data_IF_975302300622
#
_entry.id   IF_975302300622
#
_cell.length_a   1.000
_cell.length_b   1.000
_cell.length_c   1.000
_cell.angle_alpha   90.00
_cell.angle_beta   90.00
_cell.angle_gamma   90.00
#
_symmetry.space_group_name_H-M   'P 1'
#
loop_
_entity.id
_entity.type
_entity.pdbx_description
1 polymer ?
#
# COMPACT_ATOMS: atom_id res chain seq x y z
N UNK A 1 27.13 -39.86 34.00
CA UNK A 1 27.55 -38.73 32.85
C UNK A 1 26.81 -38.59 32.16
N UNK A 2 26.07 -39.68 31.27
CA UNK A 2 25.36 -39.22 30.22
C UNK A 2 23.84 -38.44 30.56
N UNK A 3 23.48 -39.27 31.49
CA UNK A 3 22.24 -38.53 32.28
C UNK A 3 21.81 -37.17 32.82
N UNK A 4 22.88 -36.40 33.23
CA UNK A 4 23.41 -35.25 33.92
C UNK A 4 23.06 -34.17 32.23
N UNK A 5 23.81 -35.05 31.07
CA UNK A 5 24.30 -34.05 29.82
C UNK A 5 22.95 -33.77 29.60
N UNK A 6 22.13 -35.03 29.56
CA UNK A 6 20.66 -34.89 28.38
C UNK A 6 19.80 -34.15 29.49
N UNK A 7 19.49 -34.09 31.15
CA UNK A 7 18.86 -33.31 31.56
C UNK A 7 19.00 -31.68 31.10
N UNK A 8 20.03 -31.04 31.41
CA UNK A 8 20.99 -29.97 30.40
C UNK A 8 20.25 -29.51 29.49
N UNK A 9 21.00 -30.85 28.38
CA UNK A 9 20.14 -30.22 27.25
C UNK A 9 18.70 -30.15 26.76
N UNK A 10 17.74 -30.47 27.66
CA UNK A 10 16.08 -30.57 27.51
C UNK A 10 15.78 -29.08 28.23
N UNK A 11 16.58 -28.86 29.27
CA UNK A 11 16.24 -27.20 29.69
C UNK A 11 16.40 -26.47 29.46
N UNK A 12 17.59 -26.61 28.15
CA UNK A 12 18.11 -25.43 27.33
C UNK A 12 17.31 -25.60 26.22
N UNK A 13 16.77 -26.61 25.68
CA UNK A 13 15.52 -26.59 24.62
C UNK A 13 14.56 -26.16 24.90
N UNK A 14 14.02 -26.34 25.95
CA UNK A 14 13.12 -25.90 26.67
C UNK A 14 13.06 -24.39 26.94
N UNK A 15 14.05 -23.78 27.73
CA UNK A 15 15.04 -22.14 27.52
C UNK A 15 14.47 -21.66 26.09
N UNK A 16 14.63 -22.51 25.13
CA UNK A 16 14.96 -21.36 23.81
C UNK A 16 13.81 -21.53 23.45
N UNK A 17 12.59 -22.93 23.41
CA UNK A 17 11.20 -22.60 23.07
C UNK A 17 10.59 -21.61 23.56
N UNK A 18 10.85 -20.74 24.94
CA UNK A 18 10.18 -20.28 25.89
C UNK A 18 10.48 -18.91 25.22
N UNK A 19 11.86 -18.87 24.93
CA UNK A 19 11.92 -17.63 24.74
C UNK A 19 11.89 -16.79 23.12
N UNK A 20 11.60 -18.29 22.05
CA UNK A 20 10.97 -17.89 20.91
C UNK A 20 9.61 -17.53 21.11
N UNK A 21 8.58 -18.20 21.61
CA UNK A 21 7.43 -18.26 22.47
C UNK A 21 7.41 -16.46 22.63
N UNK A 22 7.70 -15.92 23.14
CA UNK A 22 7.56 -15.08 24.29
C UNK A 22 8.05 -13.35 23.24
N UNK A 23 8.98 -14.25 22.12
CA UNK A 23 9.32 -13.03 21.19
C UNK A 23 8.27 -13.43 20.08
N UNK A 24 7.73 -13.93 19.82
CA UNK A 24 6.58 -14.05 18.49
C UNK A 24 5.33 -13.39 19.14
N UNK A 25 4.94 -13.78 20.39
CA UNK A 25 4.39 -12.83 21.10
C UNK A 25 3.95 -11.36 21.60
N UNK A 26 5.42 -10.82 21.79
CA UNK A 26 5.80 -9.54 21.78
C UNK A 26 5.75 -9.63 20.40
N UNK A 27 5.92 -9.70 19.46
CA UNK A 27 6.16 -9.51 18.11
C UNK A 27 4.49 -9.48 17.42
N UNK A 28 3.83 -9.86 17.68
CA UNK A 28 2.09 -9.74 17.39
C UNK A 28 1.40 -8.74 18.25
N UNK A 29 1.62 -8.30 19.33
CA UNK A 29 1.42 -7.89 20.63
C UNK A 29 2.23 -6.14 20.12
N UNK A 30 3.72 -6.19 19.55
CA UNK A 30 3.73 -4.63 18.92
C UNK A 30 3.26 -4.13 17.39
N UNK A 31 2.70 -5.36 16.49
CA UNK A 31 2.70 -5.12 15.02
C UNK A 31 0.74 -4.68 15.34
N UNK A 32 0.48 -5.12 16.20
CA UNK A 32 -1.36 -4.73 17.03
C UNK A 32 -1.23 -3.03 17.56
N UNK A 33 -0.38 -2.67 18.39
CA UNK A 33 -0.29 -1.50 18.20
C UNK A 33 0.26 -0.59 17.72
N UNK A 34 1.90 -0.66 17.28
CA UNK A 34 2.64 -0.20 16.97
C UNK A 34 3.06 0.14 15.38
N UNK A 35 3.30 1.53 14.83
CA UNK A 35 3.43 1.31 13.45
C UNK A 35 4.69 1.84 13.07
N UNK A 36 5.30 1.74 12.11
CA UNK A 36 6.88 2.59 12.14
C UNK A 36 6.45 3.68 10.51
N UNK A 37 7.16 4.88 10.25
CA UNK A 37 7.53 5.63 9.09
C UNK A 37 8.40 5.00 8.25
N UNK A 38 8.76 4.46 6.86
CA UNK A 38 8.97 4.45 5.92
C UNK A 38 9.85 5.38 4.94
N UNK A 39 10.80 6.12 4.52
CA UNK A 39 10.98 6.65 3.73
C UNK A 39 11.79 6.15 2.23
N UNK A 40 11.14 6.21 1.65
CA UNK A 40 11.74 6.13 0.00
C UNK A 40 11.80 7.73 -0.58
N UNK A 41 13.25 7.69 -1.74
CA UNK A 41 13.51 8.44 -2.78
C UNK A 41 13.04 7.78 -3.70
N UNK A 42 12.51 8.69 -4.83
CA UNK A 42 12.18 8.47 -6.01
C UNK A 42 12.48 9.41 -6.96
N UNK A 43 13.75 9.45 -7.79
CA UNK A 43 13.80 10.21 -9.01
C UNK A 43 12.46 9.99 -9.83
N UNK A 44 12.38 11.43 -10.37
CA UNK A 44 11.33 11.26 -11.61
C UNK A 44 11.62 12.66 -12.46
N UNK A 45 11.57 12.03 -13.45
CA UNK A 45 12.14 13.05 -14.80
C UNK A 45 10.61 13.88 -14.79
N UNK A 46 11.01 15.28 -14.86
CA UNK A 46 9.84 16.50 -15.30
C UNK A 46 9.78 17.08 -14.00
N UNK A 47 10.41 16.82 -12.42
CA UNK A 47 10.48 17.38 -11.75
C UNK A 47 11.71 18.41 -11.67
N UNK A 48 11.05 19.65 -11.19
CA UNK A 48 12.00 20.73 -10.56
C UNK A 48 12.51 20.79 -9.48
N UNK A 49 11.24 20.31 -8.32
CA UNK A 49 11.36 20.56 -6.77
C UNK A 49 10.66 19.23 -6.45
N UNK A 50 11.42 19.18 -4.99
CA UNK A 50 10.88 18.00 -4.42
C UNK A 50 9.15 17.91 -4.15
N UNK A 51 8.50 16.93 -4.28
CA UNK A 51 7.24 17.20 -3.78
C UNK A 51 6.88 15.44 -2.56
N UNK A 52 6.44 15.32 -1.67
CA UNK A 52 6.56 14.68 -0.75
C UNK A 52 4.74 14.10 -0.38
N UNK A 53 4.68 12.37 -0.73
CA UNK A 53 3.90 12.00 -0.53
C UNK A 53 3.70 11.05 0.38
N UNK A 54 2.76 11.51 1.23
CA UNK A 54 2.40 10.03 2.11
C UNK A 54 1.21 9.14 1.64
N UNK A 55 1.90 7.49 1.81
CA UNK A 55 0.81 6.42 0.94
C UNK A 55 0.71 5.91 2.14
N UNK A 56 -0.99 5.40 2.63
CA UNK A 56 -1.76 4.56 3.50
C UNK A 56 -2.51 3.59 2.50
N UNK A 57 -2.21 2.35 2.85
CA UNK A 57 -3.52 1.00 2.60
C UNK A 57 -3.63 -0.04 3.69
N UNK A 58 -4.25 -0.98 3.55
CA UNK A 58 -4.94 -1.72 3.97
C UNK A 58 -4.76 -1.76 5.60
N UNK A 59 -5.90 -0.31 5.92
CA UNK A 59 -6.41 -0.21 7.24
C UNK A 59 -7.48 -1.01 7.80
N UNK A 60 -8.37 -1.66 7.07
CA UNK A 60 -9.19 -2.48 7.64
C UNK A 60 -9.89 -2.81 8.23
N UNK A 61 -10.59 -1.12 8.81
CA UNK A 61 -11.61 -0.42 9.71
C UNK A 61 -10.37 -0.53 11.30
N UNK A 62 -9.04 -0.90 11.08
CA UNK A 62 -8.03 -0.75 12.26
C UNK A 62 -8.42 0.70 12.89
N UNK A 63 -8.39 1.20 13.73
CA UNK A 63 -7.79 2.75 14.63
C UNK A 63 -6.53 2.55 15.30
N UNK A 64 -5.75 3.64 15.38
CA UNK A 64 -4.55 3.38 15.77
C UNK A 64 -5.06 4.78 16.70
N UNK A 65 -5.11 4.48 18.15
CA UNK A 65 -5.73 5.52 19.13
C UNK A 65 -7.45 5.86 18.82
N UNK A 66 -7.79 6.76 19.26
CA UNK A 66 -9.25 7.35 19.40
C UNK A 66 -9.44 8.10 18.19
N UNK A 67 -10.09 7.73 17.45
CA UNK A 67 -10.10 8.30 15.90
C UNK A 67 -9.24 8.55 15.24
N UNK A 68 -8.10 7.90 14.92
CA UNK A 68 -7.06 7.39 14.60
C UNK A 68 -6.23 8.59 15.12
N UNK A 69 -6.45 9.45 15.91
CA UNK A 69 -5.49 10.27 16.34
C UNK A 69 -3.83 10.15 16.84
N UNK A 70 -3.33 9.06 17.08
CA UNK A 70 -2.04 8.35 16.72
C UNK A 70 -1.26 8.64 15.69
N UNK A 71 -2.10 8.21 14.02
CA UNK A 71 -1.97 7.88 13.05
C UNK A 71 -2.38 9.14 12.24
N UNK A 72 -3.07 10.24 13.01
CA UNK A 72 -3.35 11.45 12.50
C UNK A 72 -1.83 12.34 12.22
N UNK A 73 -1.62 12.38 13.46
CA UNK A 73 -0.34 13.05 14.20
C UNK A 73 0.98 12.56 13.47
N UNK A 74 1.00 11.30 13.12
CA UNK A 74 2.05 10.95 12.81
C UNK A 74 2.30 11.51 11.25
N UNK A 75 1.15 11.22 10.80
CA UNK A 75 0.97 11.84 8.75
C UNK A 75 1.24 12.94 8.80
N UNK A 76 0.82 13.82 9.74
CA UNK A 76 1.06 15.67 10.07
C UNK A 76 2.49 15.79 9.98
N UNK A 77 3.19 15.13 11.28
CA UNK A 77 4.55 15.42 11.25
C UNK A 77 5.51 14.83 10.07
N UNK A 78 4.85 14.40 9.31
CA UNK A 78 5.76 14.13 7.83
C UNK A 78 5.81 15.38 6.90
N UNK A 79 4.28 16.77 7.45
CA UNK A 79 4.36 17.31 6.27
C UNK A 79 4.24 17.23 5.06
N UNK A 80 3.29 16.18 4.18
CA UNK A 80 2.95 15.90 3.46
C UNK A 80 2.19 17.37 2.21
N UNK A 81 2.88 17.21 1.18
CA UNK A 81 2.35 17.78 0.12
C UNK A 81 0.84 17.14 -0.50
N UNK A 82 0.69 15.78 -0.50
CA UNK A 82 -0.46 14.87 -0.25
C UNK A 82 -0.21 13.73 0.28
N UNK A 83 -1.74 13.04 0.73
CA UNK A 83 -2.00 11.53 1.16
C UNK A 83 -2.55 10.64 0.17
N UNK A 84 -1.74 9.95 0.25
CA UNK A 84 -1.98 8.80 -1.37
C UNK A 84 -2.64 7.70 -0.29
N UNK A 85 -4.28 7.36 -0.33
CA UNK A 85 -5.05 5.74 0.15
C UNK A 85 -4.68 4.82 -0.85
N UNK A 86 -4.16 4.08 -0.82
CA UNK A 86 -4.15 2.86 -2.05
C UNK A 86 -4.65 1.47 -1.64
N UNK A 87 -6.05 2.20 -0.91
CA UNK A 87 -7.12 0.99 -1.28
C UNK A 87 -7.46 0.04 0.41
N UNK A 88 -8.21 -0.87 0.27
CA UNK A 88 -8.39 -1.51 1.81
C UNK A 88 -8.02 -1.16 2.84
N UNK A 89 -9.29 0.50 2.94
CA UNK A 89 -8.70 1.25 4.03
C UNK A 89 -10.34 0.65 4.71
N UNK A 90 -11.38 0.06 4.44
CA UNK A 90 -12.37 -0.48 5.10
C UNK A 90 -12.53 -2.24 4.39
N UNK A 91 -12.97 -3.06 5.50
CA UNK A 91 -13.54 -4.35 5.47
C UNK A 91 -14.61 -4.20 4.35
N UNK A 92 -14.66 -5.32 3.28
CA UNK A 92 -16.00 -5.50 2.71
C UNK A 92 -17.48 -5.99 3.35
N UNK A 93 -17.31 -6.10 4.63
CA UNK A 93 -18.00 -6.46 5.60
C UNK A 93 -17.99 -5.38 6.64
N UNK A 94 -17.67 -4.24 6.53
CA UNK A 94 -18.00 -2.97 7.58
C UNK A 94 -19.14 -3.16 7.60
N UNK A 95 -19.53 -2.26 9.14
CA UNK A 95 -20.64 -1.82 9.63
C UNK A 95 -20.20 -0.44 9.38
N UNK A 96 -21.67 -0.32 9.53
CA UNK A 96 -22.27 1.64 9.26
C UNK A 96 -21.13 2.47 9.68
N UNK A 97 -20.75 1.75 11.33
CA UNK A 97 -20.12 3.27 11.83
C UNK A 97 -18.52 2.92 11.53
N UNK A 98 -17.94 1.32 11.14
CA UNK A 98 -16.71 1.57 10.56
C UNK A 98 -16.27 2.38 9.35
N UNK A 99 -17.79 1.95 8.50
CA UNK A 99 -17.59 2.93 7.13
C UNK A 99 -17.81 4.80 7.42
N UNK A 100 -18.18 4.94 8.27
CA UNK A 100 -18.33 6.57 9.38
C UNK A 100 -17.43 7.09 9.44
N UNK A 101 -16.41 5.73 10.57
CA UNK A 101 -15.15 6.46 10.87
C UNK A 101 -14.17 6.72 10.04
N UNK A 102 -14.03 5.88 8.92
CA UNK A 102 -12.89 6.04 7.30
C UNK A 102 -13.55 7.49 6.72
N UNK A 103 -14.94 7.47 6.72
CA UNK A 103 -15.10 9.29 6.29
C UNK A 103 -14.77 10.09 6.96
N UNK A 104 -14.75 9.87 8.37
CA UNK A 104 -14.28 10.78 9.12
C UNK A 104 -12.86 11.06 9.48
N UNK A 105 -12.11 9.97 9.36
CA UNK A 105 -10.67 9.89 9.06
C UNK A 105 -10.58 11.07 8.00
N UNK A 106 -10.98 10.54 6.58
CA UNK A 106 -10.87 11.00 4.91
C UNK A 106 -10.70 12.90 5.92
N UNK A 107 -11.54 13.26 6.49
CA UNK A 107 -12.28 14.57 6.88
C UNK A 107 -10.92 15.44 7.88
N UNK A 108 -10.38 14.32 8.83
CA UNK A 108 -9.16 14.69 9.13
C UNK A 108 -7.90 14.91 8.39
N UNK A 109 -7.49 13.56 7.63
CA UNK A 109 -6.69 13.70 6.87
C UNK A 109 -6.43 15.07 5.78
N UNK A 110 -7.98 15.55 5.06
CA UNK A 110 -7.71 16.18 4.39
C UNK A 110 -7.33 17.47 5.15
N UNK A 111 -7.36 17.92 6.53
CA UNK A 111 -7.07 19.15 6.93
C UNK A 111 -5.31 19.46 6.71
N UNK A 112 -4.85 18.18 6.89
CA UNK A 112 -3.04 18.16 6.56
C UNK A 112 -3.15 18.49 5.44
N UNK A 113 -3.40 17.81 4.48
CA UNK A 113 -2.97 17.71 2.84
C UNK A 113 -4.70 17.41 1.55
N UNK A 114 -3.99 17.74 0.55
CA UNK A 114 -4.86 17.32 -0.15
C UNK A 114 -5.01 15.00 0.28
N UNK A 115 -5.88 14.97 -0.21
CA UNK A 115 -6.00 13.23 -0.17
C UNK A 115 -6.33 12.96 -1.88
N UNK A 116 -5.98 11.65 -2.22
CA UNK A 116 -5.92 11.25 -3.15
C UNK A 116 -6.08 9.87 -2.72
N UNK A 117 -7.63 9.21 -3.52
CA UNK A 117 -7.98 7.50 -3.26
C UNK A 117 -8.25 7.15 -3.93
N UNK A 118 -7.71 5.28 -4.56
CA UNK A 118 -8.26 4.63 -5.33
C UNK A 118 -8.87 3.73 -4.61
N UNK A 119 -9.72 2.61 -4.45
CA UNK A 119 -10.52 1.85 -3.95
C UNK A 119 -9.53 0.22 -4.51
N UNK A 120 -9.63 -0.34 -2.90
CA UNK A 120 -8.88 -1.88 -3.32
C UNK A 120 -10.05 -2.95 -3.59
N UNK A 121 -10.08 -3.97 -2.85
CA UNK A 121 -11.01 -5.14 -3.30
C UNK A 121 -11.65 -5.27 -2.70
N UNK A 122 -11.79 -5.02 -1.10
CA UNK A 122 -12.39 -4.87 -0.39
C UNK A 122 -13.82 -3.72 -0.19
N UNK A 123 -13.18 -2.55 -0.72
CA UNK A 123 -13.84 -1.38 -1.00
C UNK A 123 -14.91 -1.84 -1.74
N UNK A 124 -14.46 -2.36 -3.39
CA UNK A 124 -15.26 -2.62 -4.00
C UNK A 124 -16.28 -3.84 -3.34
N UNK A 125 -15.80 -4.79 -3.02
CA UNK A 125 -16.56 -5.98 -2.43
C UNK A 125 -17.65 -5.24 -1.44
N UNK A 126 -17.54 -3.96 -0.50
CA UNK A 126 -18.62 -3.62 -0.04
C UNK A 126 -19.62 -2.26 -0.77
N UNK A 127 -18.98 -1.82 -2.12
CA UNK A 127 -19.83 -1.78 -3.00
C UNK A 127 -21.16 -2.27 -3.59
N UNK A 128 -21.10 -3.90 -3.29
CA UNK A 128 -21.97 -4.83 -3.79
C UNK A 128 -23.52 -4.42 -2.77
N UNK A 129 -23.38 -3.95 -2.01
CA UNK A 129 -24.22 -3.39 -1.03
C UNK A 129 -24.71 -1.95 -0.54
N UNK A 130 -23.60 -1.09 -1.07
CA UNK A 130 -24.18 0.65 -0.85
C UNK A 130 -23.38 1.56 -2.50
N UNK A 131 -23.54 0.79 -3.06
CA UNK A 131 -23.18 1.90 -4.72
C UNK A 131 -22.36 3.10 -4.71
N UNK A 132 -23.09 3.88 -3.24
CA UNK A 132 -22.94 5.22 -3.04
C UNK A 132 -21.49 5.40 -1.91
N UNK A 133 -20.41 4.65 -1.89
CA UNK A 133 -19.34 4.33 -1.13
C UNK A 133 -18.03 5.52 -1.49
N UNK A 134 -17.90 5.27 -3.18
CA UNK A 134 -17.16 6.68 -3.65
C UNK A 134 -17.59 7.58 -3.89
N UNK A 135 -18.72 7.84 -3.67
CA UNK A 135 -19.59 9.42 -3.63
C UNK A 135 -19.29 9.85 -2.30
N UNK A 136 -19.29 9.34 -1.15
CA UNK A 136 -19.34 9.47 0.17
C UNK A 136 -18.09 10.00 0.92
N UNK A 137 -17.28 8.83 -0.04
CA UNK A 137 -15.83 9.09 0.15
C UNK A 137 -15.12 10.38 -0.39
N UNK A 138 -15.83 10.86 -2.02
CA UNK A 138 -15.50 12.04 -2.64
C UNK A 138 -16.09 13.28 -1.80
N UNK A 139 -17.26 13.39 -1.20
CA UNK A 139 -17.83 13.99 -0.40
C UNK A 139 -17.12 14.32 1.11
N UNK A 140 -16.55 13.52 1.75
CA UNK A 140 -15.63 13.72 2.62
C UNK A 140 -14.59 14.51 2.22
N UNK A 141 -13.97 14.31 0.91
CA UNK A 141 -12.94 15.50 0.69
C UNK A 141 -11.85 14.89 -0.41
N UNK A 142 -11.99 13.09 -0.53
CA UNK A 142 -10.80 13.13 -1.17
C UNK A 142 -11.05 12.67 -2.73
N UNK A 143 -10.35 12.89 -3.25
CA UNK A 143 -10.04 12.83 -4.65
C UNK A 143 -10.19 11.58 -5.32
N UNK A 144 -11.07 11.07 -5.63
CA UNK A 144 -11.53 9.25 -5.86
C UNK A 144 -11.05 8.69 -7.39
N UNK A 145 -10.21 7.73 -7.42
CA UNK A 145 -9.63 7.47 -8.75
C UNK A 145 -9.89 6.25 -8.69
N UNK A 146 -11.30 6.00 -9.85
CA UNK A 146 -11.35 4.49 -9.96
C UNK A 146 -11.38 4.44 -11.30
N UNK A 147 -10.15 3.85 -12.34
CA UNK A 147 -10.07 3.85 -13.53
C UNK A 147 -10.04 5.36 -14.12
N UNK A 148 -9.73 5.76 -13.42
CA UNK A 148 -9.50 7.51 -13.78
C UNK A 148 -8.43 8.24 -12.97
N UNK A 149 -7.99 9.61 -13.47
CA UNK A 149 -6.91 10.43 -13.44
C UNK A 149 -7.19 12.08 -13.20
N UNK A 150 -6.02 13.02 -12.95
CA UNK A 150 -6.58 14.40 -12.79
C UNK A 150 -5.07 14.80 -12.62
N UNK A 151 -5.12 15.85 -13.95
CA UNK A 151 -3.66 16.47 -13.48
C UNK A 151 -3.47 17.58 -12.51
N UNK A 152 -2.50 17.66 -11.59
CA UNK A 152 -2.98 18.14 -10.45
C UNK A 152 -1.33 18.71 -10.19
N UNK A 153 -1.38 20.41 -9.35
CA UNK A 153 -0.23 20.65 -8.72
C UNK A 153 0.06 20.72 -7.68
N UNK A 154 1.24 19.83 -7.08
CA UNK A 154 1.71 19.66 -5.64
C UNK A 154 3.65 20.36 -5.29
N UNK A 155 3.27 21.07 -4.28
CA UNK A 155 4.21 21.92 -3.70
C UNK A 155 4.59 22.69 -5.64
N UNK A 156 4.03 23.38 -6.21
CA UNK A 156 4.19 23.85 -7.38
C UNK A 156 4.72 22.92 -8.72
N UNK A 157 4.50 21.55 -8.53
CA UNK A 157 5.01 20.66 -9.88
C UNK A 157 3.92 20.26 -10.07
N UNK A 158 3.95 20.20 -11.52
CA UNK A 158 2.44 19.86 -12.24
C UNK A 158 3.19 18.22 -12.60
N UNK A 159 1.66 17.48 -11.67
CA UNK A 159 2.25 15.88 -12.00
C UNK A 159 0.72 15.13 -12.80
N UNK A 160 0.34 14.40 -13.55
CA UNK A 160 -0.55 13.84 -14.00
C UNK A 160 -0.73 12.39 -12.02
N UNK A 161 -1.92 11.80 -11.38
CA UNK A 161 -1.70 11.61 -10.40
C UNK A 161 -3.64 10.44 -11.21
N UNK A 162 -3.09 9.26 -10.97
CA UNK A 162 -4.82 8.19 -11.03
C UNK A 162 -4.60 7.16 -9.78
N UNK A 163 -5.95 6.32 -10.38
CA UNK A 163 -5.96 5.21 -9.70
C UNK A 163 -6.76 3.94 -10.18
N UNK A 164 -6.66 3.08 -9.68
CA UNK A 164 -6.97 1.60 -10.08
C UNK A 164 -7.30 0.87 -8.68
N UNK A 165 -8.05 -0.20 -9.07
CA UNK A 165 -8.09 -1.51 -8.20
C UNK A 165 -6.31 -2.24 -8.72
N UNK A 166 -6.35 -2.14 -9.70
CA UNK A 166 -5.00 -3.01 -10.35
C UNK A 166 -5.30 -4.61 -10.35
N UNK A 167 -6.18 -5.01 -10.92
CA UNK A 167 -6.17 -6.22 -11.78
C UNK A 167 -5.42 -6.57 -12.37
N UNK A 168 -5.47 -6.27 -13.60
CA UNK A 168 -4.56 -6.71 -14.67
C UNK A 168 -4.74 -7.76 -15.53
N UNK A 169 -3.45 -8.89 -15.41
CA UNK A 169 -3.78 -10.26 -15.32
C UNK A 169 -3.86 -11.25 -14.38
N UNK A 170 -4.33 -10.34 -13.20
CA UNK A 170 -4.93 -10.84 -11.66
C UNK A 170 -6.15 -12.26 -12.29
N UNK A 171 -6.29 -12.84 -11.39
CA UNK A 171 -7.23 -13.91 -11.54
C UNK A 171 -7.38 -14.73 -12.85
N UNK A 172 -5.77 -14.65 -13.77
CA UNK A 172 -6.11 -15.96 -14.95
C UNK A 172 -6.76 -15.38 -16.33
N UNK A 173 -6.41 -13.81 -16.50
CA UNK A 173 -7.21 -13.09 -17.38
C UNK A 173 -5.95 -13.58 -18.58
N UNK A 174 -6.63 -13.82 -19.62
CA UNK A 174 -5.82 -13.60 -21.12
C UNK A 174 -5.54 -11.78 -21.24
N UNK A 175 -4.47 -11.74 -22.09
CA UNK A 175 -3.64 -10.52 -22.37
C UNK A 175 -4.66 -10.16 -23.22
N UNK A 176 -5.73 -10.49 -24.37
CA UNK A 176 -7.29 -9.78 -24.60
C UNK A 176 -7.83 -9.81 -23.99
N UNK A 177 -8.44 -10.77 -22.87
CA UNK A 177 -9.26 -9.93 -21.81
C UNK A 177 -8.85 -8.99 -21.07
N UNK A 178 -7.65 -8.56 -20.99
CA UNK A 178 -7.39 -7.35 -20.29
C UNK A 178 -7.60 -6.30 -21.12
N UNK A 179 -7.04 -6.48 -22.09
CA UNK A 179 -7.18 -5.42 -23.40
C UNK A 179 -8.42 -5.06 -23.66
N UNK A 180 -9.64 -5.60 -23.25
CA UNK A 180 -11.01 -5.25 -23.50
C UNK A 180 -11.51 -4.66 -22.12
N UNK A 181 -10.58 -4.51 -21.06
CA UNK A 181 -11.11 -3.95 -19.31
C UNK A 181 -11.05 -2.11 -19.72
N UNK A 182 -11.91 -1.94 -18.91
CA UNK A 182 -12.15 -0.23 -18.49
C UNK A 182 -10.67 -0.28 -18.55
N UNK A 183 -9.98 -0.76 -17.60
CA UNK A 183 -9.01 -0.61 -16.58
C UNK A 183 -7.47 -0.21 -17.56
N UNK A 184 -7.40 -1.48 -18.57
CA UNK A 184 -6.73 -1.02 -19.79
C UNK A 184 -6.74 -0.29 -20.35
N UNK A 185 -7.95 0.67 -20.96
CA UNK A 185 -8.24 1.76 -21.53
C UNK A 185 -7.89 2.94 -20.67
N UNK A 186 -7.78 2.84 -19.43
CA UNK A 186 -7.64 3.41 -18.90
C UNK A 186 -6.14 4.13 -18.57
N UNK A 187 -5.18 3.20 -18.28
CA UNK A 187 -3.75 2.93 -18.54
C UNK A 187 -3.62 3.73 -19.60
N UNK A 188 -4.12 3.50 -20.92
CA UNK A 188 -3.93 3.99 -22.24
C UNK A 188 -3.94 5.31 -22.18
N UNK A 189 -5.11 5.97 -21.49
CA UNK A 189 -4.86 7.44 -21.88
C UNK A 189 -4.42 7.78 -20.30
N UNK A 190 -4.18 7.43 -19.49
CA UNK A 190 -3.19 7.52 -18.28
C UNK A 190 -1.71 7.83 -18.61
N UNK A 191 -1.16 6.84 -19.27
CA UNK A 191 0.48 7.42 -19.68
C UNK A 191 0.46 8.36 -21.45
N UNK A 192 -0.57 9.16 -21.44
CA UNK A 192 -0.61 9.76 -22.76
C UNK A 192 -0.31 11.11 -22.12
N UNK A 193 1.13 11.50 -21.43
CA UNK A 193 1.10 13.16 -21.02
C UNK A 193 2.89 12.63 -20.70
N UNK A 194 3.20 14.03 -21.16
CA UNK A 194 4.68 14.29 -20.66
C UNK A 194 4.60 14.52 -19.38
N UNK A 195 3.76 14.86 -18.42
CA UNK A 195 3.81 14.69 -16.82
C UNK A 195 4.43 13.48 -15.78
N UNK A 196 5.24 13.98 -15.62
CA UNK A 196 5.51 12.69 -14.19
C UNK A 196 3.83 11.90 -13.87
N UNK A 197 3.78 10.80 -13.39
CA UNK A 197 2.63 9.92 -13.64
C UNK A 197 3.02 9.10 -12.31
N UNK A 198 2.11 9.55 -11.35
CA UNK A 198 1.66 8.39 -10.56
C UNK A 198 0.37 7.87 -10.12
N UNK A 199 0.70 6.39 -10.33
CA UNK A 199 -0.53 5.78 -9.89
C UNK A 199 -0.61 4.87 -8.93
N UNK A 200 -2.19 5.37 -8.84
CA UNK A 200 -2.43 4.45 -7.50
C UNK A 200 -3.05 2.84 -7.77
N UNK A 201 -2.11 1.86 -7.37
CA UNK A 201 -2.75 0.51 -8.05
C UNK A 201 -2.84 -0.10 -6.36
N UNK A 202 -4.00 -0.13 -5.86
CA UNK A 202 -3.94 -1.20 -4.72
C UNK A 202 -3.28 -3.01 -5.51
N UNK A 203 -3.90 -3.53 -5.87
CA UNK A 203 -3.55 -4.39 -6.34
C UNK A 203 -2.35 -4.46 -7.17
N UNK A 204 -0.64 -4.72 -6.67
CA UNK A 204 0.47 -4.14 -8.14
C UNK A 204 0.50 -5.38 -8.94
N UNK A 205 -0.80 -6.33 -9.29
CA UNK A 205 -0.64 -7.75 -9.62
C UNK A 205 -1.14 -7.00 -11.14
N UNK A 206 -1.41 -5.87 -11.66
CA UNK A 206 -1.54 -5.46 -13.27
C UNK A 206 -0.39 -4.84 -13.60
N UNK A 207 0.64 -4.78 -12.53
CA UNK A 207 2.16 -4.83 -13.10
C UNK A 207 3.44 -5.67 -13.23
N UNK A 208 3.31 -6.29 -12.21
CA UNK A 208 4.22 -7.74 -12.25
C UNK A 208 3.96 -8.86 -13.11
N UNK A 209 2.24 -9.27 -13.26
CA UNK A 209 2.31 -10.28 -13.71
C UNK A 209 2.48 -10.48 -14.98
N UNK A 210 3.16 -11.41 -15.65
CA UNK A 210 3.37 -11.70 -17.29
C UNK A 210 4.14 -10.43 -17.97
N UNK A 211 5.25 -9.84 -16.70
CA UNK A 211 5.67 -8.55 -17.43
C UNK A 211 5.22 -7.53 -17.55
N UNK A 212 3.79 -6.70 -17.50
CA UNK A 212 2.73 -6.13 -18.02
C UNK A 212 3.65 -4.68 -17.60
N UNK A 213 4.50 -4.66 -16.63
CA UNK A 213 5.03 -3.49 -16.39
C UNK A 213 5.89 -2.63 -17.72
N UNK A 214 6.37 -3.74 -18.47
CA UNK A 214 6.69 -3.31 -20.01
C UNK A 214 5.72 -2.96 -21.23
N UNK A 215 4.43 -2.48 -20.51
CA UNK A 215 3.64 -2.37 -21.69
C UNK A 215 2.79 -1.11 -21.36
N UNK A 216 3.74 -0.44 -20.27
CA UNK A 216 3.29 0.99 -19.68
C UNK A 216 4.35 2.09 -19.49
N UNK A 217 3.78 3.49 -20.06
CA UNK A 217 4.87 4.71 -19.52
C UNK A 217 4.19 4.90 -18.25
N UNK A 218 4.29 4.71 -17.63
CA UNK A 218 3.92 4.99 -15.84
C UNK A 218 5.49 5.28 -15.03
N UNK A 219 5.77 6.24 -14.38
CA UNK A 219 7.07 6.52 -13.91
C UNK A 219 6.92 5.64 -12.58
N UNK A 220 5.41 6.11 -11.28
CA UNK A 220 5.51 5.59 -10.12
C UNK A 220 4.27 4.57 -9.90
N UNK A 221 4.39 3.96 -9.47
CA UNK A 221 2.79 3.06 -9.13
C UNK A 221 3.13 2.85 -7.49
N UNK A 222 2.11 3.25 -6.96
CA UNK A 222 1.84 2.81 -5.14
C UNK A 222 1.15 2.11 -4.90
N UNK A 223 1.35 0.89 -4.23
CA UNK A 223 0.45 -0.25 -4.59
C UNK A 223 0.19 -0.48 -2.35
N UNK A 224 -0.60 -1.30 -2.73
CA UNK A 224 -0.88 -2.15 -0.90
C UNK A 224 -1.29 -3.75 -1.15
N UNK A 225 -2.10 -4.29 -0.36
CA UNK A 225 -2.62 -5.51 -0.71
C UNK A 225 -1.97 -6.82 -0.54
N UNK A 226 -0.57 -6.57 -0.75
CA UNK A 226 0.49 -7.40 0.26
C UNK A 226 0.42 -7.98 1.60
N UNK A 227 -0.11 -6.75 2.19
CA UNK A 227 -0.15 -6.56 4.22
C UNK A 227 1.69 -7.29 4.27
N UNK A 228 2.86 -6.81 3.32
CA UNK A 228 4.03 -7.23 3.96
C UNK A 228 4.28 -8.33 3.26
N UNK A 229 3.38 -9.16 3.66
CA UNK A 229 3.90 -10.74 3.48
C UNK A 229 3.12 -11.60 4.67
N UNK A 230 2.60 -10.40 5.60
CA UNK A 230 1.96 -10.96 6.76
C UNK A 230 2.90 -11.21 7.84
N UNK A 231 3.58 -12.72 7.91
CA UNK A 231 4.65 -12.88 8.56
C UNK A 231 6.33 -12.95 7.61
N UNK A 232 7.15 -12.04 8.30
CA UNK A 232 9.01 -11.70 8.00
C UNK A 232 9.84 -12.63 8.35
N UNK A 233 10.12 -13.72 8.01
CA UNK A 233 11.62 -14.06 8.33
C UNK A 233 12.65 -13.53 8.05
N UNK A 234 13.30 -13.16 8.75
CA UNK A 234 14.70 -12.52 8.71
C UNK A 234 15.46 -13.25 7.34
N UNK A 235 15.65 -12.65 6.89
CA UNK A 235 16.66 -12.80 5.15
C UNK A 235 16.24 -13.28 4.33
N UNK A 236 14.66 -13.79 4.44
CA UNK A 236 13.62 -14.00 2.94
C UNK A 236 12.62 -13.33 2.70
N UNK A 237 12.10 -12.52 3.77
CA UNK A 237 10.92 -11.42 3.34
C UNK A 237 9.83 -12.00 3.77
N UNK A 238 8.37 -11.93 3.01
CA UNK A 238 7.34 -12.20 3.47
C UNK A 238 7.10 -13.47 3.27
N UNK A 239 6.28 -14.39 4.15
CA UNK A 239 6.02 -15.79 3.74
C UNK A 239 4.99 -15.76 2.92
N UNK A 240 3.55 -15.03 2.76
CA UNK A 240 2.68 -15.02 1.93
C UNK A 240 2.07 -14.05 1.28
N UNK A 241 2.09 -13.65 -0.03
CA UNK A 241 1.25 -12.57 -0.11
C UNK A 241 -0.51 -12.88 -1.07
N UNK A 242 -1.25 -12.27 -1.05
CA UNK A 242 -2.37 -12.74 -2.02
C UNK A 242 -2.15 -12.66 -3.63
N UNK A 243 -2.68 -13.53 -4.36
CA UNK A 243 -1.97 -13.58 -5.97
C UNK A 243 -0.60 -14.25 -6.13
N UNK A 244 0.15 -13.74 -4.93
CA UNK A 244 1.84 -14.53 -5.42
C UNK A 244 2.40 -15.30 -4.76
N UNK A 245 1.19 -15.98 -3.57
CA UNK A 245 1.49 -17.38 -2.71
C UNK A 245 2.39 -17.01 -2.03
N UNK A 246 3.39 -18.19 -2.12
CA UNK A 246 4.59 -18.63 -0.84
C UNK A 246 5.56 -17.69 -1.42
N UNK A 247 6.62 -16.99 -0.17
CA UNK A 247 7.58 -16.14 -0.63
C UNK A 247 7.58 -15.34 -2.02
N UNK A 248 6.76 -14.29 -1.72
CA UNK A 248 6.33 -13.60 -2.80
C UNK A 248 7.66 -12.74 -3.12
N UNK A 249 8.23 -12.39 -4.06
CA UNK A 249 9.04 -12.04 -4.90
C UNK A 249 9.00 -10.01 -4.59
N UNK A 250 7.41 -9.63 -4.66
CA UNK A 250 6.69 -8.13 -4.60
C UNK A 250 6.14 -8.23 -3.09
N UNK A 251 6.62 -7.98 -1.86
CA UNK A 251 6.25 -8.11 -0.44
C UNK A 251 5.85 -6.64 0.13
N UNK A 252 7.01 -5.98 0.13
CA UNK A 252 6.81 -4.73 0.33
C UNK A 252 8.21 -4.21 0.08
N UNK A 253 8.10 -2.79 0.09
CA UNK A 253 9.61 -2.31 0.06
C UNK A 253 9.38 -1.01 -1.45
N UNK A 254 11.04 -0.77 -2.19
CA UNK A 254 10.79 -0.19 -3.39
C UNK A 254 11.53 -1.30 -4.28
N UNK A 255 10.20 -1.17 -5.49
CA UNK A 255 11.23 -2.04 -6.75
C UNK A 255 11.12 -1.41 -8.24
N UNK A 256 12.59 -1.65 -8.94
CA UNK A 256 12.44 -1.01 -10.06
C UNK A 256 11.88 -2.31 -11.27
N UNK A 257 10.85 -1.71 -11.95
CA UNK A 257 10.49 -2.56 -13.30
C UNK A 257 10.76 -2.26 -14.42
N UNK A 258 11.46 -2.81 -14.87
CA UNK A 258 12.01 -2.31 -16.32
C UNK A 258 12.92 -1.48 -16.27
N UNK A 259 13.03 -0.47 -17.24
CA UNK A 259 13.66 0.47 -17.74
C UNK A 259 13.10 1.74 -16.84
N UNK A 260 11.83 2.15 -16.60
CA UNK A 260 10.78 3.57 -16.38
C UNK A 260 10.23 3.23 -14.99
N UNK A 261 9.44 1.79 -14.91
CA UNK A 261 8.74 2.28 -14.00
C UNK A 261 9.31 1.88 -12.34
N UNK A 262 8.99 2.49 -11.11
CA UNK A 262 9.35 2.77 -10.17
C UNK A 262 7.80 1.63 -9.37
N UNK A 263 8.01 1.33 -8.32
CA UNK A 263 6.59 0.52 -7.32
C UNK A 263 7.34 0.78 -6.19
N UNK A 264 6.42 1.08 -5.38
CA UNK A 264 6.40 1.47 -3.79
C UNK A 264 4.86 0.41 -3.48
N UNK A 265 5.21 -0.62 -2.72
CA UNK A 265 4.25 -1.56 -2.02
C UNK A 265 4.65 -1.24 -0.80
N UNK A 266 3.69 -1.01 -0.29
CA UNK A 266 3.61 -0.48 1.05
C UNK A 266 3.08 -2.24 1.92
N UNK A 267 3.86 -2.06 3.13
CA UNK A 267 3.47 -2.90 4.09
C UNK A 267 1.88 -2.97 4.77
N UNK A 268 1.13 -1.65 4.33
CA UNK A 268 -0.27 -1.40 4.92
C UNK A 268 -0.23 -1.19 6.15
N UNK A 269 -1.42 -1.11 6.74
CA UNK A 269 -1.68 -0.58 8.42
C UNK A 269 -2.49 -2.32 9.13
N UNK A 270 -3.10 -2.89 8.53
CA UNK A 270 -3.70 -4.02 8.90
C UNK A 270 -3.04 -5.39 8.94
N UNK A 271 -3.26 -6.42 9.44
CA UNK A 271 -3.34 -7.73 9.16
C UNK A 271 -4.32 -8.43 8.25
N UNK A 272 -4.06 -9.46 7.69
CA UNK A 272 -5.25 -10.04 7.07
C UNK A 272 -6.24 -11.24 7.53
N UNK A 273 -7.39 -10.59 8.43
CA UNK A 273 -8.24 -11.38 8.51
C UNK A 273 -8.07 -11.90 9.88
N UNK A 274 -7.93 -13.11 10.59
CA UNK A 274 -7.08 -13.69 11.78
C UNK A 274 -6.17 -13.88 11.60
N UNK A 275 -4.91 -13.94 10.64
CA UNK A 275 -3.29 -14.32 10.14
C UNK A 275 -3.09 -13.12 10.95
N UNK A 276 -2.04 -12.68 12.33
CA UNK A 276 -1.30 -11.73 12.54
C UNK A 276 -0.12 -11.07 11.77
N UNK A 277 -0.06 -10.17 12.25
CA UNK A 277 1.50 -9.92 11.62
C UNK A 277 2.61 -10.69 11.98
N UNK A 278 3.76 -10.86 12.32
CA UNK A 278 4.73 -11.15 12.82
C UNK A 278 6.24 -10.68 12.07
N UNK A 279 6.78 -10.20 13.12
CA UNK A 279 7.71 -9.22 12.64
C UNK A 279 7.65 -8.21 11.10
N UNK A 280 6.74 -7.98 11.18
CA UNK A 280 6.10 -6.80 9.95
C UNK A 280 5.19 -5.77 10.80
N UNK A 281 5.74 -4.58 11.04
CA UNK A 281 5.00 -3.65 11.55
C UNK A 281 4.14 -3.01 10.62
N UNK A 282 3.01 -2.60 11.22
CA UNK A 282 2.11 -1.78 10.08
C UNK A 282 3.04 -0.19 9.60
N UNK A 283 3.13 0.14 8.56
CA UNK A 283 3.58 1.00 7.73
C UNK A 283 3.40 1.78 7.30
N UNK A 284 3.93 3.54 7.73
CA UNK A 284 3.53 4.60 6.68
C UNK A 284 4.53 4.62 5.98
N UNK A 285 4.44 4.77 4.62
CA UNK A 285 5.18 4.92 3.48
C UNK A 285 5.11 6.50 3.22
N UNK A 286 6.58 7.54 3.61
CA UNK A 286 6.75 8.47 3.19
C UNK A 286 7.89 8.25 1.66
N UNK A 287 7.20 9.08 0.70
CA UNK A 287 7.66 8.88 -0.72
C UNK A 287 8.57 10.31 -0.76
N UNK A 288 9.75 10.74 -1.13
CA UNK A 288 9.90 11.84 -1.66
C UNK A 288 10.19 11.64 -2.90
N UNK A 289 9.41 11.99 -3.83
CA UNK A 289 9.37 12.63 -4.99
C UNK A 289 10.87 13.63 -5.81
N UNK A 290 11.92 13.57 -6.40
CA UNK A 290 13.06 14.31 -5.56
C UNK A 290 13.02 14.26 -7.75
N UNK A 291 13.31 15.65 -8.04
CA UNK A 291 14.07 16.00 -9.56
C UNK A 291 14.84 14.62 -10.26
N UNK A 292 15.17 14.07 -11.38
CA UNK A 292 15.87 12.79 -12.04
C UNK A 292 16.36 13.71 -13.01
N UNK A 293 17.65 12.61 -13.70
CA UNK A 293 18.31 13.29 -14.64
C UNK A 293 17.80 13.24 -15.67
N UNK A 294 17.78 14.44 -16.16
CA UNK A 294 16.77 14.49 -18.34
C UNK A 294 18.18 13.90 -18.73
N UNK A 295 18.05 12.56 -18.95
CA UNK A 295 19.72 12.25 -19.90
C UNK A 295 19.21 13.43 -21.11
N UNK A 296 20.85 13.83 -21.42
CA UNK A 296 20.79 14.71 -22.07
C UNK A 296 21.45 13.82 -23.53
N UNK A 297 20.07 13.98 -24.82
CA UNK A 297 20.50 13.40 -26.26
C UNK A 297 20.93 13.91 -26.52
#
# INVERSE_FOLDING_TARGET
MHTCRQVKFKQVLIGCIICFILALTLSVLLSAVCFHVQHYEIELRGLRSKVRLVLLSDLHCKSFGKDNARLLAKVEAQSPDAICLAGDMIDRNADAEDVQKFLDFIKALRKIAPVFFSPGNHELGYMASDELLLDRIEKSGAAVFNDSYADVILAGQPLRIGGTMGHGFAFGRTEEEFAASPEYKFLKEFENTDLPKVCLAHMPDTFIFNGAYSMWNIDLVLSGHTHGGLIRMPFVGGLYAPMQGWFPKYDSGSFRLGDNMQMIITAGMAGHGIIPRVNNLPEIAVIDLVPGEENAQ
#
